data_IF_784733961392
#
_entry.id   IF_784733961392
#
_cell.length_a   1.000
_cell.length_b   1.000
_cell.length_c   1.000
_cell.angle_alpha   90.00
_cell.angle_beta   90.00
_cell.angle_gamma   90.00
#
_symmetry.space_group_name_H-M   'P 1'
#
loop_
_entity.id
_entity.type
_entity.pdbx_description
1 polymer ?
#
# COMPACT_ATOMS: atom_id res chain seq x y z
N UNK A 1 15.43 -22.61 -13.84
CA UNK A 1 15.16 -22.05 -12.69
C UNK A 1 14.41 -21.63 -11.95
N UNK A 2 13.80 -21.99 -10.44
CA UNK A 2 12.85 -21.70 -9.98
C UNK A 2 12.74 -19.52 -9.71
N UNK A 3 11.90 -19.29 -10.00
CA UNK A 3 11.45 -17.86 -9.97
C UNK A 3 11.53 -17.44 -8.21
N UNK A 4 12.46 -16.28 -7.88
CA UNK A 4 12.68 -16.00 -6.80
C UNK A 4 12.92 -14.60 -6.48
N UNK A 5 12.04 -13.73 -5.61
CA UNK A 5 12.51 -12.88 -5.51
C UNK A 5 12.62 -12.16 -3.51
N UNK A 6 13.31 -12.14 -3.55
CA UNK A 6 13.29 -11.05 -1.86
C UNK A 6 13.49 -9.72 -1.30
N UNK A 7 12.14 -9.68 -0.61
CA UNK A 7 11.97 -8.15 0.12
C UNK A 7 12.56 -8.27 1.38
N UNK A 8 13.32 -7.26 2.06
CA UNK A 8 12.95 -6.95 3.07
C UNK A 8 13.84 -8.44 4.59
N UNK A 9 14.31 -9.49 3.08
CA UNK A 9 14.57 -10.89 3.74
C UNK A 9 13.30 -11.60 3.94
N UNK A 10 12.22 -11.44 3.57
CA UNK A 10 11.03 -12.10 2.82
C UNK A 10 11.63 -13.15 1.54
N UNK A 11 11.50 -14.32 1.73
CA UNK A 11 11.99 -15.07 0.23
C UNK A 11 10.33 -15.20 -0.27
N UNK A 12 10.49 -14.90 -1.65
CA UNK A 12 8.91 -14.93 -2.50
C UNK A 12 9.14 -16.46 -3.07
N UNK A 13 8.53 -17.27 -3.53
CA UNK A 13 8.89 -18.14 -4.17
C UNK A 13 7.27 -19.00 -4.67
N UNK A 14 7.64 -20.12 -5.50
CA UNK A 14 6.40 -20.62 -5.77
C UNK A 14 6.02 -21.79 -4.24
N UNK A 15 6.89 -21.97 -3.20
CA UNK A 15 6.60 -22.67 -2.29
C UNK A 15 7.07 -21.77 -0.97
N UNK A 16 6.66 -20.77 -0.86
CA UNK A 16 6.73 -19.88 0.21
C UNK A 16 5.30 -19.35 0.58
N UNK A 17 5.44 -18.56 1.69
CA UNK A 17 4.04 -18.18 2.37
C UNK A 17 4.09 -17.26 1.04
N UNK A 18 2.77 -16.38 1.51
CA UNK A 18 2.63 -15.54 0.80
C UNK A 18 2.90 -14.10 1.41
N UNK A 19 3.11 -13.72 0.31
CA UNK A 19 3.59 -12.00 0.40
C UNK A 19 2.65 -11.15 0.73
N UNK A 20 2.11 -10.39 1.50
CA UNK A 20 0.93 -9.91 2.00
C UNK A 20 1.26 -8.39 2.42
N UNK A 21 0.72 -7.30 1.26
CA UNK A 21 0.81 -6.14 1.34
C UNK A 21 -0.89 -5.61 1.90
N UNK A 22 -0.75 -4.53 2.77
CA UNK A 22 -1.91 -4.18 3.05
C UNK A 22 -1.90 -2.78 2.15
N UNK A 23 -2.77 -2.74 1.45
CA UNK A 23 -3.09 -1.76 0.29
C UNK A 23 -3.57 -0.33 1.29
N UNK A 24 -3.28 0.15 1.91
CA UNK A 24 -3.49 1.55 2.52
C UNK A 24 -4.82 2.77 1.26
N UNK A 25 -3.35 2.25 0.47
CA UNK A 25 -3.78 3.48 -0.65
C UNK A 25 -4.13 5.05 -0.24
N UNK A 26 -5.33 5.78 -0.23
CA UNK A 26 -5.56 7.28 0.30
C UNK A 26 -6.22 6.75 1.33
N UNK A 27 -6.91 5.51 2.17
CA UNK A 27 -7.84 5.57 2.86
C UNK A 27 -7.73 6.18 4.10
N UNK A 28 -6.54 7.06 4.57
CA UNK A 28 -5.82 7.97 5.77
C UNK A 28 -6.77 9.17 5.02
N UNK A 29 -7.22 9.81 3.80
CA UNK A 29 -8.13 10.96 3.64
C UNK A 29 -6.91 12.24 3.88
N UNK A 30 -5.82 11.96 3.65
CA UNK A 30 -5.10 13.19 3.97
C UNK A 30 -4.44 13.47 5.83
N UNK A 31 -5.16 12.18 6.12
CA UNK A 31 -4.77 12.38 7.90
C UNK A 31 -3.53 11.83 8.02
N UNK A 32 -2.29 12.23 8.36
CA UNK A 32 -1.08 11.72 9.00
C UNK A 32 -1.17 10.94 10.03
N UNK A 33 -1.98 10.99 11.11
CA UNK A 33 -2.28 10.18 12.41
C UNK A 33 -2.82 8.99 12.01
N UNK A 34 -3.73 9.21 11.41
CA UNK A 34 -4.68 7.62 10.54
C UNK A 34 -3.93 7.11 9.79
N UNK A 35 -2.87 7.59 8.84
CA UNK A 35 -2.20 6.67 8.13
C UNK A 35 -1.14 5.55 8.87
N UNK A 36 -0.62 6.30 10.32
CA UNK A 36 0.30 5.92 11.08
C UNK A 36 -0.50 4.59 12.01
N UNK A 37 -1.83 5.21 12.32
CA UNK A 37 -2.48 4.27 13.22
C UNK A 37 -2.60 2.83 11.92
N UNK A 38 -3.05 3.44 11.00
CA UNK A 38 -2.98 2.06 10.00
C UNK A 38 -2.19 0.83 9.74
N UNK A 39 -0.81 1.49 9.46
CA UNK A 39 0.87 0.93 9.64
C UNK A 39 0.73 0.39 10.92
N UNK A 40 0.34 0.26 12.13
CA UNK A 40 0.27 -0.11 13.43
C UNK A 40 -0.34 -1.37 13.46
N UNK A 41 -1.97 -1.31 13.33
CA UNK A 41 -2.92 -2.33 12.86
C UNK A 41 -2.66 -3.40 11.84
N UNK A 42 -2.14 -2.95 10.81
CA UNK A 42 -1.51 -3.51 9.46
C UNK A 42 -0.36 -4.47 9.66
N UNK A 43 0.47 -4.00 10.83
CA UNK A 43 1.72 -5.00 11.34
C UNK A 43 1.08 -5.88 12.21
N UNK A 44 0.19 -5.43 13.13
CA UNK A 44 -0.22 -6.37 14.11
C UNK A 44 -0.90 -7.71 13.51
N UNK A 45 -1.71 -7.41 12.24
CA UNK A 45 -2.46 -8.00 11.73
C UNK A 45 -1.35 -9.31 10.92
N UNK A 46 -0.23 -8.98 11.14
CA UNK A 46 0.70 -9.80 10.36
C UNK A 46 1.25 -9.38 8.74
N UNK A 47 0.73 -8.35 8.14
CA UNK A 47 0.98 -7.71 6.85
C UNK A 47 2.36 -7.52 6.63
N UNK A 48 3.18 -8.37 5.96
CA UNK A 48 4.55 -7.96 5.27
C UNK A 48 5.27 -6.65 4.89
N UNK A 49 4.15 -5.79 4.71
CA UNK A 49 4.27 -4.50 4.34
C UNK A 49 3.43 -4.03 3.87
N UNK A 50 3.29 -2.62 4.20
CA UNK A 50 1.92 -1.35 3.70
C UNK A 50 2.07 -0.25 2.32
N UNK A 51 1.22 -0.62 1.85
CA UNK A 51 1.32 0.38 0.51
C UNK A 51 0.67 1.76 0.59
N UNK A 52 0.94 2.89 -0.25
CA UNK A 52 0.24 3.65 -0.21
C UNK A 52 0.47 4.81 -1.28
N UNK A 53 -0.94 5.43 -1.67
CA UNK A 53 -0.87 6.07 -3.45
C UNK A 53 -0.37 7.54 -3.12
N UNK A 54 0.76 7.23 -3.98
CA UNK A 54 1.09 9.04 -4.33
C UNK A 54 0.36 10.18 -5.27
N UNK A 55 -0.35 11.03 -5.06
CA UNK A 55 -1.60 11.26 -5.92
C UNK A 55 -1.39 12.52 -6.13
N UNK A 56 -0.76 13.02 -7.59
CA UNK A 56 -1.63 14.60 -8.63
C UNK A 56 -2.85 14.56 -8.74
N UNK A 57 -3.49 14.98 -8.08
CA UNK A 57 -5.26 14.72 -8.23
C UNK A 57 -5.20 16.00 -9.40
N UNK A 58 -4.56 17.06 -9.63
CA UNK A 58 -4.62 17.66 -11.06
C UNK A 58 -3.77 17.10 -12.34
N UNK A 59 -2.79 16.15 -11.73
CA UNK A 59 -2.46 15.49 -13.19
C UNK A 59 -3.49 14.24 -13.40
N UNK A 60 -3.88 13.45 -12.38
CA UNK A 60 -4.29 12.22 -12.31
C UNK A 60 -6.22 12.39 -12.70
N UNK A 61 -6.61 13.72 -12.79
CA UNK A 61 -8.29 14.03 -12.92
C UNK A 61 -8.25 14.92 -14.30
N UNK A 62 -9.60 14.75 -15.00
CA UNK A 62 -10.21 15.29 -16.02
C UNK A 62 -11.06 16.96 -15.20
N UNK A 63 -10.28 18.00 -15.64
CA UNK A 63 -10.91 18.99 -15.70
C UNK A 63 -12.63 19.35 -15.29
N UNK A 64 -13.27 18.11 -15.68
CA UNK A 64 -14.76 17.52 -15.24
C UNK A 64 -15.00 17.40 -13.99
N UNK A 65 -14.12 16.66 -14.01
CA UNK A 65 -14.15 15.62 -12.27
C UNK A 65 -13.33 16.54 -11.24
N UNK A 66 -12.36 17.18 -11.50
CA UNK A 66 -12.16 18.68 -10.54
C UNK A 66 -13.28 19.33 -9.90
N UNK A 67 -13.89 19.95 -11.37
CA UNK A 67 -14.84 20.77 -10.98
C UNK A 67 -16.46 20.49 -10.34
N UNK A 68 -16.53 19.53 -10.31
CA UNK A 68 -17.77 18.69 -9.90
C UNK A 68 -17.21 18.31 -8.28
N UNK A 69 -16.60 18.44 -7.29
CA UNK A 69 -16.42 18.90 -6.45
C UNK A 69 -16.95 20.11 -5.52
#
# INVERSE_FOLDING_TARGET
>A
MSRRLTINGFEINDDSDCFVIAEIGNNHQGSLEKCKEMFRIAKECGANAVKLQKRDNRALYTSRSIRAR
#
